data_IF_404741101551
#
_entry.id   IF_404741101551
#
_cell.length_a   1.000
_cell.length_b   1.000
_cell.length_c   1.000
_cell.angle_alpha   90.00
_cell.angle_beta   90.00
_cell.angle_gamma   90.00
#
_symmetry.space_group_name_H-M   'P 1'
#
loop_
_entity.id
_entity.type
_entity.pdbx_description
1 polymer ?
#
# COMPACT_ATOMS: atom_id res chain seq x y z
N UNK A 1 0.56 29.27 -9.02
CA UNK A 1 0.69 28.90 -7.52
C UNK A 1 0.77 30.24 -6.62
N UNK A 2 -0.63 30.91 -6.60
CA UNK A 2 -0.46 32.83 -6.40
C UNK A 2 -1.39 32.51 -5.36
N UNK A 3 -2.90 31.65 -5.25
CA UNK A 3 -4.22 31.95 -4.11
C UNK A 3 -3.64 30.88 -3.24
N UNK A 4 -2.86 29.93 -2.76
CA UNK A 4 -2.53 29.37 -1.54
C UNK A 4 -1.03 30.15 -0.79
N UNK A 5 -1.53 30.53 0.27
CA UNK A 5 -0.77 31.58 1.20
C UNK A 5 -0.20 30.45 2.33
N UNK A 6 -1.23 29.21 2.62
CA UNK A 6 -0.25 28.37 3.51
C UNK A 6 0.93 27.58 3.27
N UNK A 7 1.72 27.12 4.18
CA UNK A 7 3.09 26.16 4.00
C UNK A 7 2.40 24.71 3.76
N UNK A 8 3.79 24.12 2.71
CA UNK A 8 3.44 22.75 2.54
C UNK A 8 3.38 21.90 3.67
N UNK A 9 2.06 21.70 3.46
CA UNK A 9 1.63 20.78 4.74
C UNK A 9 0.02 21.30 5.85
N UNK A 10 0.06 22.33 5.33
CA UNK A 10 -1.02 23.42 6.26
C UNK A 10 -2.61 23.00 5.64
N UNK A 11 -2.74 22.39 4.73
CA UNK A 11 -4.26 21.66 4.40
C UNK A 11 -4.46 20.59 4.29
N UNK A 12 -2.71 19.56 4.79
CA UNK A 12 -3.13 18.07 5.10
C UNK A 12 -1.93 17.49 5.37
N UNK A 13 -1.76 16.66 6.57
CA UNK A 13 -0.57 17.01 7.58
C UNK A 13 -0.09 15.71 6.30
N UNK A 14 1.81 15.74 6.46
CA UNK A 14 2.07 14.73 6.70
C UNK A 14 2.00 12.98 6.96
N UNK A 15 1.35 13.11 8.67
CA UNK A 15 1.38 11.91 9.16
C UNK A 15 -0.26 11.55 8.60
N UNK A 16 -1.05 12.37 8.43
CA UNK A 16 -2.35 11.85 7.53
C UNK A 16 -2.22 11.47 6.63
N UNK A 17 -1.57 12.41 5.80
CA UNK A 17 -1.73 11.65 4.36
C UNK A 17 -0.78 9.85 4.56
N UNK A 18 0.02 9.91 5.17
CA UNK A 18 0.90 8.00 5.71
C UNK A 18 -0.18 7.28 6.40
N UNK A 19 -0.82 7.89 6.69
CA UNK A 19 -1.65 7.23 7.63
C UNK A 19 -3.18 6.93 6.39
N UNK A 20 -3.22 7.54 5.68
CA UNK A 20 -4.26 7.41 5.00
C UNK A 20 -3.96 6.63 3.77
N UNK A 21 -2.70 6.73 3.46
CA UNK A 21 -2.13 5.66 2.65
C UNK A 21 -1.78 4.27 3.33
N UNK A 22 -0.91 4.37 4.11
CA UNK A 22 -1.19 2.29 4.35
C UNK A 22 -2.29 2.01 5.08
N UNK A 23 -3.76 2.96 5.27
CA UNK A 23 -4.55 2.47 5.50
C UNK A 23 -5.66 1.32 4.03
N UNK A 24 -5.36 2.47 3.38
CA UNK A 24 -5.61 2.09 1.94
C UNK A 24 -4.73 1.05 0.95
N UNK A 25 -3.99 0.62 1.50
CA UNK A 25 -2.77 -0.22 1.30
C UNK A 25 -3.10 -1.59 2.00
N UNK A 26 -3.25 -1.32 2.69
CA UNK A 26 -3.83 -2.80 3.72
C UNK A 26 -5.57 -3.36 3.53
N UNK A 27 -5.94 -2.42 3.48
CA UNK A 27 -7.82 -2.30 2.94
C UNK A 27 -7.32 -3.53 1.26
N UNK A 28 -6.72 -3.01 0.54
CA UNK A 28 -6.24 -3.76 -0.71
C UNK A 28 -6.06 -5.07 -0.40
N UNK A 29 -4.73 -5.15 -0.07
CA UNK A 29 -4.08 -6.82 0.14
C UNK A 29 -4.83 -7.11 1.38
N UNK A 30 -6.30 -6.96 2.09
CA UNK A 30 -6.79 -7.99 2.54
C UNK A 30 -7.95 -8.40 1.65
N UNK A 31 -8.38 -7.51 0.98
CA UNK A 31 -9.28 -7.80 -0.23
C UNK A 31 -8.87 -9.27 -1.17
N UNK A 32 -7.41 -9.03 -1.68
CA UNK A 32 -6.28 -9.92 -2.80
C UNK A 32 -6.88 -11.30 -1.42
N UNK A 33 -6.04 -11.43 -0.16
CA UNK A 33 -6.44 -12.24 0.36
C UNK A 33 -7.87 -12.90 0.71
N UNK A 34 -8.64 -12.58 0.73
CA UNK A 34 -9.94 -12.53 1.02
C UNK A 34 -10.51 -13.26 -0.49
N UNK A 35 -10.19 -13.11 -1.68
CA UNK A 35 -9.98 -13.66 -2.99
C UNK A 35 -9.12 -15.03 -2.72
N UNK A 36 -8.56 -15.38 -1.84
CA UNK A 36 -7.20 -16.63 -1.75
C UNK A 36 -6.35 -16.51 -2.94
N UNK A 37 -5.84 -15.45 -3.48
CA UNK A 37 -5.04 -14.87 -4.66
C UNK A 37 -3.83 -14.99 -3.81
N UNK A 38 -3.35 -14.88 -2.76
CA UNK A 38 -2.11 -14.46 -1.32
C UNK A 38 -2.49 -15.84 -0.67
N UNK A 39 -1.26 -16.49 0.11
CA UNK A 39 -1.56 -17.60 0.91
C UNK A 39 -0.89 -16.44 2.50
N UNK A 40 -1.99 -16.46 3.31
CA UNK A 40 -1.37 -16.27 5.00
C UNK A 40 -0.16 -15.81 5.12
N UNK A 41 0.75 -16.40 5.03
CA UNK A 41 2.04 -16.21 4.98
C UNK A 41 2.93 -14.58 3.86
N UNK A 42 2.74 -14.97 2.86
CA UNK A 42 2.35 -13.92 2.25
C UNK A 42 2.04 -12.48 2.50
N UNK A 43 0.63 -12.39 2.62
CA UNK A 43 -0.09 -11.73 3.32
C UNK A 43 0.92 -11.05 4.07
N UNK A 44 1.03 -11.67 5.38
CA UNK A 44 2.24 -10.54 6.26
C UNK A 44 3.13 -9.98 6.04
N UNK A 45 3.96 -10.92 5.19
CA UNK A 45 5.26 -10.42 4.10
C UNK A 45 4.80 -9.36 4.07
N UNK A 46 3.95 -9.05 3.30
CA UNK A 46 3.62 -7.92 2.49
C UNK A 46 2.95 -6.77 3.70
N UNK A 47 2.33 -7.56 4.27
CA UNK A 47 1.80 -6.02 5.15
C UNK A 47 2.87 -5.50 6.19
N UNK A 48 3.77 -6.23 6.71
CA UNK A 48 4.74 -5.04 7.13
C UNK A 48 5.44 -4.87 6.31
N UNK A 49 5.84 -4.86 4.91
CA UNK A 49 6.57 -4.32 3.84
C UNK A 49 5.76 -2.97 3.63
N UNK A 50 4.12 -3.26 3.73
CA UNK A 50 3.02 -1.63 3.73
C UNK A 50 3.62 -0.36 4.72
N UNK A 51 4.04 -1.51 6.24
CA UNK A 51 4.09 -0.32 7.66
C UNK A 51 5.47 0.10 7.18
N UNK A 52 6.31 -0.79 6.63
CA UNK A 52 7.63 0.58 6.39
C UNK A 52 8.09 1.08 5.54
N UNK A 53 6.41 1.15 5.09
CA UNK A 53 6.64 2.32 3.56
C UNK A 53 7.48 1.60 2.45
N UNK A 54 7.84 0.22 2.19
CA UNK A 54 8.23 -0.13 0.95
C UNK A 54 7.65 -0.07 -0.16
N UNK A 55 6.03 -0.25 -0.10
CA UNK A 55 5.00 0.05 -0.71
C UNK A 55 4.61 1.76 -0.68
N UNK A 56 4.86 1.90 -2.39
CA UNK A 56 4.78 3.22 -3.19
C UNK A 56 3.65 4.04 -2.96
N UNK A 57 2.57 3.08 -3.61
CA UNK A 57 1.18 3.14 -3.98
C UNK A 57 0.71 1.72 -4.44
N UNK A 58 -0.88 1.85 -4.91
CA UNK A 58 -1.66 1.05 -5.37
C UNK A 58 -0.90 -0.11 -6.37
N UNK A 59 -0.60 0.49 -7.52
CA UNK A 59 -0.11 -0.06 -8.76
C UNK A 59 1.55 -1.01 -8.26
N UNK A 60 2.04 -0.59 -7.40
CA UNK A 60 3.18 -1.20 -7.06
C UNK A 60 2.90 -2.49 -6.35
N UNK A 61 2.28 -2.17 -5.36
CA UNK A 61 1.27 -3.17 -4.82
C UNK A 61 0.74 -4.50 -5.39
N UNK A 62 0.41 -4.24 -6.51
CA UNK A 62 -0.31 -4.93 -7.52
C UNK A 62 0.88 -5.72 -8.43
N UNK A 63 1.58 -4.91 -8.91
CA UNK A 63 2.98 -5.30 -8.78
C UNK A 63 3.55 -6.44 -8.50
N UNK A 64 3.63 -6.78 -6.87
CA UNK A 64 4.56 -7.53 -6.07
C UNK A 64 3.64 -8.31 -5.37
N UNK A 65 2.08 -8.48 -6.02
CA UNK A 65 1.12 -9.54 -5.80
C UNK A 65 1.16 -10.03 -7.40
N UNK A 66 1.58 -9.90 -8.42
CA UNK A 66 1.38 -10.30 -9.48
C UNK A 66 2.35 -11.08 -9.55
N UNK A 67 4.54 -10.38 -9.01
CA UNK A 67 5.39 -11.10 -9.06
C UNK A 67 5.40 -12.38 -7.86
N UNK A 68 4.33 -12.34 -6.67
CA UNK A 68 4.70 -13.70 -5.99
C UNK A 68 3.33 -14.76 -6.28
N UNK A 69 2.15 -14.29 -7.44
CA UNK A 69 1.92 -15.41 -8.39
C UNK A 69 2.58 -15.81 -9.16
N UNK A 70 3.39 -15.25 -10.19
CA UNK A 70 3.96 -15.86 -11.02
C UNK A 70 4.97 -16.98 -10.49
N UNK A 71 5.49 -16.76 -9.35
CA UNK A 71 6.77 -17.57 -8.64
C UNK A 71 6.03 -18.68 -7.77
N UNK A 72 4.72 -18.82 -7.97
CA UNK A 72 4.09 -20.06 -7.68
C UNK A 72 4.18 -21.00 -8.92
N UNK A 73 3.63 -20.20 -9.59
CA UNK A 73 3.74 -21.07 -10.95
C UNK A 73 4.42 -22.09 -11.50
N UNK A 74 5.86 -21.36 -11.39
CA UNK A 74 6.97 -21.71 -11.97
C UNK A 74 7.30 -23.18 -10.49
#
# INVERSE_FOLDING_TARGET
QGSKKGRKGARVGKKEVYVAKVRALRRRLKVVKDRKEITNKEFWELYKKIGGNTVRNIAHLRTLIEEIQTAKKD
#
